data_IF_203416045924
#
_entry.id   IF_203416045924
#
_cell.length_a   1.000
_cell.length_b   1.000
_cell.length_c   1.000
_cell.angle_alpha   90.00
_cell.angle_beta   90.00
_cell.angle_gamma   90.00
#
_symmetry.space_group_name_H-M   'P 1'
#
loop_
_entity.id
_entity.type
_entity.pdbx_description
1 polymer ?
#
# COMPACT_ATOMS: atom_id res chain seq x y z
N UNK A 1 23.24 47.09 -2.33
CA UNK A 1 22.33 45.50 -1.47
C UNK A 1 22.27 44.99 -3.52
N UNK A 2 22.95 43.73 -3.99
CA UNK A 2 22.28 42.93 -4.63
C UNK A 2 21.14 42.35 -4.11
N UNK A 3 20.20 41.89 -5.02
CA UNK A 3 19.49 41.16 -4.70
C UNK A 3 19.54 39.48 -5.10
N UNK A 4 19.99 38.66 -4.62
CA UNK A 4 20.31 37.68 -4.85
C UNK A 4 19.21 37.01 -5.91
N UNK A 5 18.94 36.46 -7.36
CA UNK A 5 18.20 36.44 -8.08
C UNK A 5 17.99 34.98 -7.45
N UNK A 6 16.83 34.42 -6.81
CA UNK A 6 15.66 33.20 -7.20
C UNK A 6 16.84 32.28 -7.61
N UNK A 7 17.65 31.09 -7.30
CA UNK A 7 18.16 29.82 -8.20
C UNK A 7 16.83 29.00 -8.37
N UNK A 8 16.51 29.10 -10.21
CA UNK A 8 15.28 28.62 -10.37
C UNK A 8 16.17 27.10 -10.77
N UNK A 9 15.62 26.51 -9.57
CA UNK A 9 15.91 24.77 -9.19
C UNK A 9 14.83 24.35 -10.52
N UNK A 10 15.09 23.48 -11.00
CA UNK A 10 13.72 22.46 -11.88
C UNK A 10 13.22 21.58 -10.93
N UNK A 11 12.00 21.94 -10.87
CA UNK A 11 11.22 20.74 -9.24
C UNK A 11 11.60 19.76 -10.05
N UNK A 12 11.99 18.94 -8.59
CA UNK A 12 11.83 17.21 -8.61
C UNK A 12 11.08 16.51 -9.15
N UNK A 13 10.63 15.87 -9.68
CA UNK A 13 9.49 14.89 -9.83
C UNK A 13 8.89 14.74 -8.67
N UNK A 14 9.09 14.15 -7.17
CA UNK A 14 8.57 14.44 -6.25
C UNK A 14 7.85 15.36 -5.76
N UNK A 15 8.40 16.39 -5.90
CA UNK A 15 7.86 17.91 -5.83
C UNK A 15 6.31 17.90 -6.69
N UNK A 16 6.75 17.31 -8.12
CA UNK A 16 5.75 17.73 -9.20
C UNK A 16 4.55 16.70 -8.60
N UNK A 17 4.66 15.49 -8.31
CA UNK A 17 3.52 14.92 -8.25
C UNK A 17 2.80 14.67 -6.55
N UNK A 18 3.73 15.59 -5.65
CA UNK A 18 3.05 15.89 -4.25
C UNK A 18 1.85 16.97 -4.61
N UNK A 19 2.68 18.33 -5.47
CA UNK A 19 1.74 19.39 -6.17
C UNK A 19 0.56 18.96 -6.63
N UNK A 20 0.82 17.97 -7.69
CA UNK A 20 -0.14 17.37 -8.10
C UNK A 20 -1.03 16.55 -7.34
N UNK A 21 -1.23 15.89 -6.42
CA UNK A 21 -1.56 15.38 -5.43
C UNK A 21 -2.55 16.13 -4.19
N UNK A 22 -1.71 17.50 -3.90
CA UNK A 22 -2.66 18.46 -3.19
C UNK A 22 -3.50 19.38 -4.23
N UNK A 23 -3.36 19.60 -5.14
CA UNK A 23 -4.23 20.18 -6.12
C UNK A 23 -5.44 19.45 -5.79
N UNK A 24 -5.52 18.00 -6.61
CA UNK A 24 -6.41 16.93 -6.38
C UNK A 24 -7.30 17.20 -5.39
N UNK A 25 -6.74 16.90 -3.83
CA UNK A 25 -7.12 17.26 -2.58
C UNK A 25 -8.03 18.29 -2.57
N UNK A 26 -7.48 19.20 -2.43
CA UNK A 26 -8.30 21.00 -2.75
C UNK A 26 -9.43 20.76 -2.86
N UNK A 27 -9.48 20.14 -4.95
CA UNK A 27 -10.75 20.16 -5.67
C UNK A 27 -11.55 19.39 -5.26
N UNK A 28 -11.34 18.13 -4.60
CA UNK A 28 -12.58 17.36 -3.86
C UNK A 28 -13.25 17.96 -2.54
N UNK A 29 -12.16 18.67 -1.91
CA UNK A 29 -12.46 19.34 -0.30
C UNK A 29 -13.60 20.21 -0.83
N UNK A 30 -13.18 20.82 -1.85
CA UNK A 30 -14.14 22.29 -2.19
C UNK A 30 -15.53 21.38 -3.28
N UNK A 31 -15.50 20.61 -3.81
CA UNK A 31 -16.59 20.10 -4.29
C UNK A 31 -17.33 19.57 -3.37
N UNK A 32 -16.93 19.01 -2.36
CA UNK A 32 -18.21 18.26 -1.15
C UNK A 32 -18.10 18.95 -0.09
N UNK A 33 -17.39 19.34 0.19
CA UNK A 33 -17.37 20.01 1.82
C UNK A 33 -18.57 21.21 1.44
N UNK A 34 -17.69 21.94 0.50
CA UNK A 34 -18.22 23.63 0.39
C UNK A 34 -19.41 24.25 -0.64
N UNK A 35 -19.94 22.68 -1.75
CA UNK A 35 -20.46 22.42 -2.47
C UNK A 35 -20.49 23.28 -3.98
N UNK A 36 -18.93 23.57 -3.88
CA UNK A 36 -18.39 24.46 -5.15
C UNK A 36 -18.40 23.38 -6.35
N UNK A 37 -19.10 23.74 -7.57
CA UNK A 37 -18.95 23.23 -8.77
C UNK A 37 -17.68 22.92 -9.57
N UNK A 38 -17.34 21.92 -10.11
CA UNK A 38 -15.95 22.02 -10.78
C UNK A 38 -16.46 21.23 -11.78
N UNK A 39 -16.09 21.73 -12.94
CA UNK A 39 -16.14 20.80 -14.54
C UNK A 39 -15.17 20.31 -14.59
N UNK A 40 -13.38 20.67 -14.05
CA UNK A 40 -12.74 19.78 -14.98
C UNK A 40 -12.19 18.75 -13.77
N UNK A 41 -12.62 18.40 -12.48
CA UNK A 41 -12.58 17.36 -11.33
C UNK A 41 -13.86 16.61 -11.18
N UNK A 42 -15.24 17.14 -11.69
CA UNK A 42 -16.28 16.21 -11.13
C UNK A 42 -16.25 14.92 -11.92
N UNK A 43 -16.27 15.03 -12.90
CA UNK A 43 -15.94 13.48 -13.88
C UNK A 43 -15.05 12.45 -13.34
N UNK A 44 -14.01 12.69 -12.55
CA UNK A 44 -13.42 11.99 -12.17
C UNK A 44 -13.94 11.65 -10.52
N UNK A 45 -14.82 12.33 -10.20
CA UNK A 45 -14.91 11.56 -8.77
C UNK A 45 -16.08 11.48 -8.73
N UNK A 46 -16.81 10.72 -10.18
CA UNK A 46 -17.79 10.23 -10.41
C UNK A 46 -19.43 10.28 -9.55
N UNK A 47 -19.63 11.06 -9.28
CA UNK A 47 -20.96 11.54 -8.61
C UNK A 47 -20.60 13.08 -8.72
N UNK A 48 -22.00 13.28 -8.89
CA UNK A 48 -22.59 14.90 -8.45
C UNK A 48 -22.60 15.40 -6.71
N UNK A 49 -22.45 16.55 -6.77
CA UNK A 49 -21.87 17.07 -5.04
C UNK A 49 -23.09 16.37 -4.48
N UNK A 50 -24.23 16.30 -4.17
CA UNK A 50 -25.55 15.62 -3.39
C UNK A 50 -25.13 14.29 -3.47
N UNK A 51 -24.79 13.54 -4.13
CA UNK A 51 -24.93 11.96 -4.14
C UNK A 51 -23.45 12.04 -3.38
N UNK A 52 -22.44 12.46 -3.85
CA UNK A 52 -21.16 12.08 -3.50
C UNK A 52 -21.44 12.66 -1.51
N UNK A 53 -21.73 13.53 -1.36
CA UNK A 53 -22.08 13.71 0.26
C UNK A 53 -22.68 12.65 0.78
N UNK A 54 -24.07 12.12 0.04
CA UNK A 54 -24.70 11.11 0.70
C UNK A 54 -24.00 9.97 0.76
N UNK A 55 -23.36 9.59 -0.13
CA UNK A 55 -22.08 8.33 -0.01
C UNK A 55 -21.04 8.46 0.92
N UNK A 56 -20.32 9.82 1.42
CA UNK A 56 -19.66 9.98 2.42
C UNK A 56 -20.79 9.87 3.80
N UNK A 57 -21.37 10.65 3.89
CA UNK A 57 -22.49 10.31 5.22
C UNK A 57 -23.11 9.07 6.11
N UNK A 58 -23.20 8.31 4.72
CA UNK A 58 -23.77 6.69 5.00
C UNK A 58 -22.16 5.92 5.74
N UNK A 59 -21.07 6.79 5.84
CA UNK A 59 -19.67 6.23 6.37
C UNK A 59 -20.03 6.78 7.94
N UNK A 60 -20.28 7.91 8.13
CA UNK A 60 -20.25 8.54 9.67
C UNK A 60 -20.46 7.61 10.54
N UNK A 61 -20.17 7.55 11.79
CA UNK A 61 -20.62 7.04 12.84
C UNK A 61 -21.83 7.61 13.46
N UNK A 62 -22.04 7.30 14.96
CA UNK A 62 -23.15 7.94 15.25
C UNK A 62 -22.57 9.26 15.86
N UNK A 63 -23.09 10.07 16.03
CA UNK A 63 -22.62 11.36 16.37
C UNK A 63 -21.38 11.98 16.19
N UNK A 64 -21.39 12.14 14.70
CA UNK A 64 -20.29 12.47 13.62
C UNK A 64 -20.79 13.24 12.44
N UNK A 65 -20.19 14.19 12.12
CA UNK A 65 -21.09 15.25 11.05
C UNK A 65 -19.59 15.60 10.25
N UNK A 66 -20.33 16.57 8.94
CA UNK A 66 -19.74 17.66 8.46
C UNK A 66 -18.66 18.75 9.07
N UNK A 67 -18.83 18.60 10.41
CA UNK A 67 -18.50 20.31 10.89
C UNK A 67 -17.44 19.34 11.54
N UNK A 68 -17.14 18.21 11.84
CA UNK A 68 -15.84 17.75 12.55
C UNK A 68 -15.17 16.97 11.70
N UNK A 69 -14.97 17.62 10.00
CA UNK A 69 -14.13 17.40 9.14
C UNK A 69 -12.37 18.37 9.79
N UNK A 70 -11.51 17.54 9.37
CA UNK A 70 -10.19 17.48 9.99
C UNK A 70 -9.90 18.23 11.52
N UNK A 71 -10.88 17.52 11.91
CA UNK A 71 -11.03 17.73 13.58
C UNK A 71 -11.37 16.47 14.16
N UNK A 72 -11.85 15.29 13.69
CA UNK A 72 -11.97 13.99 13.87
C UNK A 72 -12.12 12.88 12.54
N UNK A 73 -12.26 13.13 11.67
CA UNK A 73 -12.09 12.81 10.49
C UNK A 73 -12.10 13.46 9.10
N UNK A 74 -11.29 12.84 8.31
CA UNK A 74 -10.65 13.52 6.63
C UNK A 74 -11.15 12.16 5.51
N UNK A 75 -10.86 12.72 4.21
CA UNK A 75 -10.76 11.59 3.34
C UNK A 75 -9.72 11.24 3.34
N UNK A 76 -9.73 9.66 3.08
CA UNK A 76 -8.41 8.84 2.57
C UNK A 76 -8.87 8.27 0.87
N UNK A 77 -7.91 7.37 0.94
CA UNK A 77 -7.80 6.70 -0.47
C UNK A 77 -7.45 5.25 0.57
N UNK A 78 -8.69 4.54 -0.33
CA UNK A 78 -8.50 2.97 0.37
C UNK A 78 -7.36 1.51 -0.27
N UNK A 79 -6.98 2.20 -1.92
CA UNK A 79 -5.72 2.20 -2.12
C UNK A 79 -5.04 3.40 -2.49
N UNK A 80 -3.88 3.87 -1.82
CA UNK A 80 -2.99 4.99 -1.68
C UNK A 80 -2.90 5.34 -3.22
N UNK A 81 -3.10 6.90 -3.35
CA UNK A 81 -2.33 7.92 -4.23
C UNK A 81 -1.61 7.34 -5.27
N UNK A 82 -0.11 6.77 -3.80
CA UNK A 82 0.87 6.38 -4.97
C UNK A 82 1.38 5.13 -5.75
N UNK A 83 0.54 4.33 -6.10
CA UNK A 83 0.37 3.12 -6.45
C UNK A 83 -0.84 3.45 -8.18
N UNK A 84 -1.50 4.63 -8.47
CA UNK A 84 -1.70 5.04 -9.78
C UNK A 84 -0.88 6.33 -10.00
N UNK A 85 -0.83 6.21 -11.67
CA UNK A 85 -0.03 6.65 -12.33
C UNK A 85 -1.00 7.86 -13.04
N UNK A 86 -0.29 9.24 -12.87
CA UNK A 86 -0.92 10.19 -13.27
C UNK A 86 -1.07 10.59 -14.64
N UNK A 87 -0.31 9.90 -14.93
CA UNK A 87 -0.09 10.35 -16.62
C UNK A 87 -1.37 9.82 -17.66
N UNK A 88 -2.34 8.64 -16.59
CA UNK A 88 -2.95 7.71 -17.20
C UNK A 88 -4.25 8.17 -17.05
N UNK A 89 -5.38 9.35 -18.11
CA UNK A 89 -6.88 8.89 -17.19
C UNK A 89 -7.60 8.63 -16.38
N UNK A 90 -7.43 6.96 -17.14
CA UNK A 90 -8.60 5.79 -16.27
C UNK A 90 -8.08 6.06 -15.02
N UNK A 91 -6.27 6.01 -14.89
CA UNK A 91 -5.92 5.68 -12.91
C UNK A 91 -6.12 6.92 -12.66
N UNK A 92 -6.17 8.27 -12.99
CA UNK A 92 -6.95 9.23 -12.25
C UNK A 92 -8.53 9.24 -12.08
N UNK A 93 -9.20 8.21 -13.33
CA UNK A 93 -10.42 8.12 -12.76
C UNK A 93 -10.83 7.10 -11.36
N UNK A 94 -9.97 6.33 -12.08
CA UNK A 94 -10.01 5.54 -10.37
C UNK A 94 -9.30 5.44 -9.43
N UNK A 95 -8.64 6.82 -9.14
CA UNK A 95 -7.59 7.30 -7.84
C UNK A 95 -8.36 7.74 -7.33
N UNK A 96 -9.56 8.75 -8.11
CA UNK A 96 -10.31 10.02 -7.75
C UNK A 96 -11.73 9.65 -7.19
N UNK A 97 -12.18 8.46 -7.90
CA UNK A 97 -13.38 7.89 -7.57
C UNK A 97 -14.13 8.03 -6.16
N UNK A 98 -15.33 8.44 -5.78
CA UNK A 98 -15.78 8.19 -4.98
C UNK A 98 -16.29 6.83 -3.95
N UNK A 99 -15.61 5.67 -5.36
CA UNK A 99 -15.22 4.63 -4.93
C UNK A 99 -14.30 3.99 -4.12
N UNK A 100 -13.31 4.74 -4.17
CA UNK A 100 -11.67 4.82 -3.78
C UNK A 100 -11.67 5.91 -2.50
N UNK A 101 -12.49 6.65 -2.44
CA UNK A 101 -12.60 7.57 -1.46
C UNK A 101 -13.64 6.88 -0.28
N UNK A 102 -12.70 7.34 0.85
CA UNK A 102 -13.44 6.80 2.31
C UNK A 102 -13.61 7.74 3.44
N UNK A 103 -14.42 7.79 4.41
CA UNK A 103 -13.85 8.74 5.51
C UNK A 103 -12.89 7.94 6.42
N UNK A 104 -11.91 8.40 6.60
CA UNK A 104 -11.33 8.00 8.17
C UNK A 104 -10.79 8.99 9.45
N UNK A 105 -10.75 7.66 9.87
CA UNK A 105 -10.73 8.98 11.57
C UNK A 105 -9.59 8.82 12.45
N UNK A 106 -9.70 9.93 13.19
CA UNK A 106 -7.85 10.08 13.32
C UNK A 106 -8.14 8.91 14.65
N UNK A 107 -7.19 8.05 14.61
CA UNK A 107 -7.21 7.30 15.51
C UNK A 107 -5.72 7.78 16.49
N UNK A 108 -5.98 7.69 17.47
CA UNK A 108 -4.63 8.16 18.52
C UNK A 108 -3.57 7.34 17.98
N UNK A 109 -3.63 6.16 17.94
CA UNK A 109 -2.46 5.03 18.07
C UNK A 109 -1.84 4.44 16.48
N UNK A 110 -2.57 5.56 15.36
CA UNK A 110 -2.03 5.18 14.01
C UNK A 110 -0.88 5.31 13.75
N UNK A 111 0.24 4.80 13.16
CA UNK A 111 1.35 4.92 12.79
C UNK A 111 1.02 5.09 11.48
N UNK A 112 0.85 6.90 11.01
CA UNK A 112 0.13 6.75 9.81
C UNK A 112 1.71 6.85 8.41
N UNK A 113 2.12 4.88 8.53
CA UNK A 113 2.62 4.52 7.68
C UNK A 113 1.67 4.60 6.13
N UNK A 114 2.07 5.13 5.34
CA UNK A 114 1.45 5.10 4.05
C UNK A 114 1.36 3.65 3.43
N UNK A 115 1.06 2.68 4.25
CA UNK A 115 1.32 0.82 3.92
C UNK A 115 -0.22 0.35 3.26
N UNK A 116 -0.60 0.25 2.08
CA UNK A 116 -1.89 -0.25 1.75
C UNK A 116 -1.95 -1.44 2.74
N UNK A 117 -2.86 -2.09 3.21
CA UNK A 117 -3.66 -2.89 3.72
C UNK A 117 -3.69 -3.42 2.70
N UNK A 118 -3.11 -4.31 1.74
CA UNK A 118 -3.67 -4.72 0.60
C UNK A 118 -4.62 -5.91 0.45
N UNK A 119 -4.70 -6.64 1.62
CA UNK A 119 -5.97 -7.78 2.10
C UNK A 119 -7.12 -7.18 2.68
N UNK A 120 -6.88 -5.70 3.53
CA UNK A 120 -8.16 -5.05 3.49
C UNK A 120 -9.22 -4.30 2.41
N UNK A 121 -7.99 -4.24 1.54
CA UNK A 121 -8.38 -3.18 0.30
C UNK A 121 -8.96 -4.17 -0.51
N UNK A 122 -8.53 -5.36 -0.80
CA UNK A 122 -8.70 -6.31 -2.07
C UNK A 122 -10.17 -7.14 -1.22
N UNK A 123 -10.85 -7.05 -0.06
CA UNK A 123 -12.00 -7.83 0.46
C UNK A 123 -12.89 -7.03 0.69
N UNK A 124 -12.38 -5.54 0.94
CA UNK A 124 -13.81 -4.27 0.61
C UNK A 124 -13.99 -4.34 -1.03
N UNK A 125 -13.15 -4.25 -1.73
CA UNK A 125 -13.67 -4.04 -3.10
C UNK A 125 -14.10 -5.32 -4.19
N UNK A 126 -13.50 -6.25 -3.28
CA UNK A 126 -14.41 -7.66 -3.33
C UNK A 126 -16.06 -7.93 -2.85
N UNK A 127 -15.90 -7.62 -2.12
CA UNK A 127 -17.64 -7.70 -1.40
C UNK A 127 -18.62 -6.42 -2.00
N UNK A 128 -17.85 -5.34 -2.25
CA UNK A 128 -18.62 -4.45 -2.91
C UNK A 128 -18.75 -4.49 -4.15
N UNK A 129 -17.82 -5.19 -4.89
CA UNK A 129 -18.02 -5.52 -6.44
C UNK A 129 -19.27 -7.06 -6.46
N UNK A 130 -19.32 -7.89 -5.38
CA UNK A 130 -20.04 -8.93 -5.57
C UNK A 130 -21.58 -9.01 -4.78
N UNK A 131 -21.74 -7.70 -4.19
CA UNK A 131 -22.76 -7.55 -3.45
C UNK A 131 -23.58 -6.32 -4.56
N UNK A 132 -23.20 -5.11 -5.15
CA UNK A 132 -23.37 -4.54 -6.03
C UNK A 132 -23.62 -4.20 -7.25
N UNK A 133 -22.42 -5.48 -7.83
CA UNK A 133 -21.72 -5.31 -9.20
C UNK A 133 -21.48 -4.27 -9.73
N UNK A 134 -20.90 -3.17 -8.95
CA UNK A 134 -20.00 -2.00 -9.08
C UNK A 134 -18.66 -2.24 -9.91
N UNK A 135 -19.02 -1.68 -11.26
CA UNK A 135 -17.83 -2.06 -12.44
C UNK A 135 -16.68 -1.59 -11.67
N UNK A 136 -16.51 0.02 -11.25
CA UNK A 136 -15.51 0.44 -10.74
C UNK A 136 -14.82 -0.18 -9.88
N UNK A 137 -15.54 -0.91 -8.42
CA UNK A 137 -14.65 -1.63 -7.40
C UNK A 137 -14.27 -2.70 -8.33
N UNK A 138 -14.63 -3.38 -9.49
CA UNK A 138 -14.34 -4.36 -10.25
C UNK A 138 -12.82 -3.89 -10.48
N UNK A 139 -12.61 -2.82 -11.72
CA UNK A 139 -11.94 -1.90 -11.78
C UNK A 139 -10.41 -2.22 -10.67
N UNK A 140 -10.59 -1.37 -9.35
CA UNK A 140 -9.99 -1.49 -8.35
C UNK A 140 -9.49 -2.83 -7.88
N UNK A 141 -10.09 -3.91 -7.92
CA UNK A 141 -9.35 -4.78 -7.45
C UNK A 141 -8.48 -5.48 -8.54
N UNK A 142 -8.57 -5.56 -10.59
CA UNK A 142 -7.90 -5.50 -11.12
C UNK A 142 -6.13 -4.83 -11.07
N UNK A 143 -6.72 -3.65 -10.12
CA UNK A 143 -5.50 -2.53 -9.73
C UNK A 143 -4.65 -3.01 -8.64
N UNK A 144 -5.01 -3.92 -7.65
CA UNK A 144 -4.91 -4.16 -6.54
C UNK A 144 -3.52 -5.61 -6.70
N UNK A 145 -4.88 -6.64 -7.98
CA UNK A 145 -3.99 -7.80 -8.47
C UNK A 145 -2.60 -7.23 -9.09
N UNK A 146 -2.56 -6.21 -9.61
CA UNK A 146 -1.21 -5.72 -10.49
C UNK A 146 0.03 -5.08 -9.50
N UNK A 147 -0.96 -4.41 -8.27
CA UNK A 147 0.17 -4.38 -7.02
C UNK A 147 0.99 -5.43 -6.50
N UNK A 148 0.05 -6.59 -5.88
CA UNK A 148 0.65 -7.79 -5.84
C UNK A 148 1.52 -8.40 -6.50
N UNK A 149 1.65 -8.38 -7.60
CA UNK A 149 2.28 -8.86 -8.79
C UNK A 149 3.79 -8.24 -8.86
N UNK A 150 3.42 -6.76 -8.78
CA UNK A 150 4.76 -6.11 -8.42
C UNK A 150 5.68 -6.45 -7.35
N UNK A 151 4.78 -6.07 -6.15
CA UNK A 151 5.66 -6.17 -5.00
C UNK A 151 6.09 -7.52 -4.52
N UNK A 152 5.81 -9.20 -5.06
CA UNK A 152 6.31 -10.26 -4.58
C UNK A 152 6.94 -10.69 -5.65
N UNK A 153 8.30 -10.42 -5.88
CA UNK A 153 8.72 -11.51 -6.77
C UNK A 153 10.10 -11.36 -5.96
N UNK A 154 10.50 -13.00 -5.67
CA UNK A 154 11.98 -13.10 -5.28
C UNK A 154 13.15 -12.73 -6.66
N UNK A 155 14.28 -11.98 -5.97
CA UNK A 155 15.03 -11.65 -7.05
C UNK A 155 16.00 -12.68 -7.66
N UNK A 156 16.74 -12.55 -8.71
CA UNK A 156 17.58 -13.66 -9.56
C UNK A 156 17.99 -14.17 -8.61
N UNK A 157 18.75 -13.31 -7.81
CA UNK A 157 20.09 -13.79 -7.11
C UNK A 157 19.62 -14.59 -5.76
N UNK A 158 18.40 -14.13 -5.01
CA UNK A 158 17.61 -15.25 -4.14
C UNK A 158 17.55 -16.64 -4.57
N UNK A 159 16.82 -16.39 -5.73
CA UNK A 159 16.65 -18.04 -7.03
C UNK A 159 18.02 -18.89 -7.31
N UNK A 160 18.92 -17.98 -7.59
CA UNK A 160 20.01 -18.96 -8.10
C UNK A 160 20.69 -19.44 -6.40
N UNK A 161 21.02 -18.58 -5.29
CA UNK A 161 21.24 -18.90 -4.24
C UNK A 161 20.72 -20.22 -3.18
N UNK A 162 19.36 -20.60 -3.61
CA UNK A 162 18.35 -21.26 -3.40
C UNK A 162 19.07 -22.71 -4.01
N UNK A 163 18.96 -22.90 -5.18
CA UNK A 163 19.50 -23.42 -6.51
C UNK A 163 20.92 -24.29 -6.20
N UNK A 164 21.83 -23.19 -6.06
CA UNK A 164 23.09 -23.39 -6.01
C UNK A 164 23.42 -24.11 -4.65
N UNK A 165 22.67 -23.63 -3.15
CA UNK A 165 22.61 -24.57 -1.46
C UNK A 165 21.35 -25.65 -1.62
N UNK A 166 20.96 -25.89 -2.66
CA UNK A 166 19.49 -26.60 -2.42
C UNK A 166 20.13 -28.21 -1.50
N UNK A 167 21.28 -28.82 -1.55
CA UNK A 167 21.85 -30.08 -1.44
C UNK A 167 22.55 -29.40 0.04
N UNK A 168 22.86 -28.28 0.24
CA UNK A 168 23.52 -27.84 1.64
C UNK A 168 22.24 -27.30 2.94
N UNK A 169 21.21 -27.32 2.03
CA UNK A 169 19.82 -26.71 3.11
C UNK A 169 18.89 -28.03 3.40
N UNK A 170 19.38 -28.47 2.45
CA UNK A 170 18.46 -30.31 3.32
C UNK A 170 19.23 -31.01 3.78
N UNK A 171 20.55 -30.67 4.07
CA UNK A 171 21.51 -31.33 4.84
C UNK A 171 21.23 -30.65 6.28
N UNK A 172 21.08 -28.94 6.45
CA UNK A 172 21.22 -28.49 7.80
C UNK A 172 19.44 -28.50 8.29
N UNK A 173 18.85 -28.92 7.52
CA UNK A 173 17.51 -28.59 8.05
C UNK A 173 16.81 -29.61 9.07
N UNK A 174 17.64 -31.14 9.68
CA UNK A 174 17.86 -31.32 10.77
C UNK A 174 18.53 -30.75 11.62
N UNK A 175 19.02 -29.80 11.68
CA UNK A 175 20.11 -29.77 12.60
C UNK A 175 19.54 -28.90 13.87
N UNK A 176 19.81 -29.01 14.90
CA UNK A 176 19.84 -28.65 16.15
C UNK A 176 20.30 -27.34 16.58
N UNK A 177 20.31 -26.44 17.40
CA UNK A 177 20.98 -25.66 18.09
C UNK A 177 22.53 -25.73 17.95
N UNK A 178 23.03 -27.17 18.40
CA UNK A 178 24.42 -27.34 18.70
C UNK A 178 25.12 -27.41 17.58
N UNK A 179 24.42 -28.58 16.56
CA UNK A 179 24.91 -28.19 15.25
C UNK A 179 25.18 -26.97 13.97
N UNK A 180 24.00 -26.20 14.16
CA UNK A 180 24.07 -25.02 14.12
C UNK A 180 25.28 -23.80 14.50
N UNK A 181 25.85 -24.08 16.00
CA UNK A 181 26.55 -23.27 16.34
C UNK A 181 28.09 -23.79 16.13
N UNK A 182 28.63 -25.18 15.90
CA UNK A 182 29.47 -24.99 15.28
C UNK A 182 29.66 -25.39 13.99
N UNK A 183 28.60 -25.27 12.75
CA UNK A 183 29.12 -25.00 11.64
C UNK A 183 29.40 -23.23 11.73
N UNK A 184 28.49 -22.82 12.52
CA UNK A 184 28.62 -20.81 12.63
C UNK A 184 30.41 -20.40 13.26
N UNK A 185 31.12 -21.46 13.62
CA UNK A 185 32.44 -21.82 14.35
C UNK A 185 33.35 -21.99 13.25
N UNK A 186 32.79 -22.16 11.75
CA UNK A 186 33.38 -22.62 10.80
C UNK A 186 33.85 -23.64 10.42
N UNK A 187 33.42 -24.64 11.20
CA UNK A 187 32.99 -26.51 10.81
C UNK A 187 32.75 -26.49 9.75
N UNK A 188 33.21 -27.70 9.39
CA UNK A 188 32.51 -28.40 7.60
C UNK A 188 31.13 -28.62 7.92
N UNK A 189 30.06 -29.48 6.57
CA UNK A 189 29.25 -30.19 6.73
C UNK A 189 29.78 -31.59 7.85
N UNK A 190 30.63 -31.63 6.52
CA UNK A 190 31.22 -33.16 7.28
C UNK A 190 32.14 -33.16 8.45
N UNK A 191 32.30 -32.41 9.38
CA UNK A 191 32.73 -32.80 10.24
C UNK A 191 31.87 -32.58 11.20
N UNK A 192 30.87 -31.91 11.18
CA UNK A 192 29.81 -31.51 11.79
C UNK A 192 28.73 -33.03 11.81
N UNK A 193 28.43 -33.83 10.82
CA UNK A 193 27.98 -34.90 10.64
C UNK A 193 28.91 -35.92 11.37
N UNK A 194 30.08 -35.80 11.60
CA UNK A 194 31.17 -37.02 11.94
C UNK A 194 30.89 -37.12 13.40
N UNK A 195 31.35 -35.68 14.23
CA UNK A 195 30.75 -35.69 15.55
C UNK A 195 29.91 -35.69 16.29
N UNK A 196 28.82 -35.59 15.28
CA UNK A 196 26.99 -36.01 16.02
C UNK A 196 27.38 -37.85 15.70
N UNK A 197 27.75 -37.96 14.60
CA UNK A 197 27.69 -39.81 14.56
C UNK A 197 28.06 -40.30 16.05
N UNK A 198 29.51 -39.86 16.33
CA UNK A 198 30.24 -40.44 17.56
C UNK A 198 29.53 -40.07 18.74
N UNK A 199 29.05 -39.01 18.80
CA UNK A 199 27.96 -38.87 19.96
C UNK A 199 26.91 -39.48 20.37
N UNK A 200 26.48 -39.58 19.10
CA UNK A 200 25.09 -40.81 19.08
C UNK A 200 26.02 -42.08 19.56
N UNK A 201 26.87 -42.46 19.02
CA UNK A 201 27.42 -44.29 19.43
C UNK A 201 27.90 -43.94 21.25
N UNK A 202 27.94 -42.81 21.56
CA UNK A 202 28.56 -42.44 23.50
C UNK A 202 26.61 -42.51 24.34
N UNK A 203 26.06 -42.49 23.72
CA UNK A 203 24.14 -41.81 23.44
C UNK A 203 23.34 -43.28 24.07
N UNK A 204 24.24 -44.46 23.46
CA UNK A 204 23.50 -45.41 23.50
C UNK A 204 24.11 -46.54 24.66
#
# INVERSE_FOLDING_TARGET
MAKRKPIDTEPTDALLKFREKRKWQIALRRYVLEKNPCQFYAPYFGLDIENIRLWFQYQFPQGMGWDDFATKWQFDHIIPVTYFDFSKEEDLKLCWSFVNIRVEYFQRNKDRGNRLDVLGAKNYFQELYNTTGNVTALQLLHKIDQIELSEMVSTEGQQQFLKEKAEYLQHIAGYSAFEFEMINRGRSLEDVEKEMNILKKFSN
#
